data_IF_354133171354
#
_entry.id   IF_354133171354
#
_cell.length_a   1.000
_cell.length_b   1.000
_cell.length_c   1.000
_cell.angle_alpha   90.00
_cell.angle_beta   90.00
_cell.angle_gamma   90.00
#
_symmetry.space_group_name_H-M   'P 1'
#
loop_
_entity.id
_entity.type
_entity.pdbx_description
1 polymer ?
#
# COMPACT_ATOMS: atom_id res chain seq x y z
N UNK A 1 -1.38 6.77 33.93
CA UNK A 1 -1.44 5.23 34.29
C UNK A 1 -2.53 4.59 32.76
N UNK A 2 -1.55 4.17 31.25
CA UNK A 2 -1.87 3.81 30.48
C UNK A 2 -0.55 3.66 29.56
N UNK A 3 0.15 3.73 29.91
CA UNK A 3 1.52 4.06 29.31
C UNK A 3 2.55 2.59 29.07
N UNK A 4 2.19 1.25 29.11
CA UNK A 4 2.39 -0.24 28.87
C UNK A 4 1.85 -0.64 27.72
N UNK A 5 1.01 -0.27 26.87
CA UNK A 5 0.86 -0.98 25.72
C UNK A 5 1.80 -1.70 25.02
N UNK A 6 2.36 -2.67 25.67
CA UNK A 6 3.51 -3.21 25.14
C UNK A 6 2.96 -4.16 23.97
N UNK A 7 4.04 -3.76 22.87
CA UNK A 7 4.28 -4.29 21.82
C UNK A 7 4.12 -5.90 21.82
N UNK A 8 4.37 -6.48 23.07
CA UNK A 8 3.68 -7.80 23.58
C UNK A 8 2.01 -8.13 23.44
N UNK A 9 1.11 -7.33 23.53
CA UNK A 9 0.16 -7.54 23.07
C UNK A 9 -0.36 -8.22 21.78
N UNK A 10 0.59 -7.36 20.55
CA UNK A 10 0.42 -7.28 19.46
C UNK A 10 0.85 -8.63 19.15
N UNK A 11 1.79 -8.71 19.57
CA UNK A 11 2.89 -10.10 19.69
C UNK A 11 1.81 -11.52 19.85
N UNK A 12 1.09 -10.98 20.63
CA UNK A 12 0.12 -12.49 21.34
C UNK A 12 -0.87 -12.48 20.63
N UNK A 13 -1.76 -11.74 20.37
CA UNK A 13 -2.56 -11.40 19.22
C UNK A 13 -2.38 -11.92 17.55
N UNK A 14 -1.08 -11.51 17.43
CA UNK A 14 -0.66 -11.75 15.96
C UNK A 14 -0.46 -13.71 16.10
N UNK A 15 0.13 -14.21 17.31
CA UNK A 15 0.01 -15.47 17.61
C UNK A 15 -1.25 -16.43 17.50
N UNK A 16 -2.16 -15.69 18.29
CA UNK A 16 -3.75 -16.26 17.91
C UNK A 16 -3.51 -16.77 16.80
N UNK A 17 -3.79 -15.34 16.16
CA UNK A 17 -4.25 -15.85 14.65
C UNK A 17 -3.96 -16.33 13.59
N UNK A 18 -2.27 -16.69 13.95
CA UNK A 18 -1.79 -17.48 13.01
C UNK A 18 -1.99 -18.95 13.45
N UNK A 19 -1.96 -19.10 14.76
CA UNK A 19 -2.73 -20.32 15.59
C UNK A 19 -4.14 -20.70 14.76
N UNK A 20 -5.37 -20.07 14.23
CA UNK A 20 -6.35 -20.60 13.72
C UNK A 20 -6.50 -20.00 12.42
N UNK A 21 -6.04 -19.28 12.12
CA UNK A 21 -5.86 -18.92 10.31
C UNK A 21 -4.62 -20.11 9.61
N UNK A 22 -3.35 -20.38 10.43
CA UNK A 22 -2.26 -20.58 10.17
C UNK A 22 -1.20 -20.31 9.23
N UNK A 23 -0.27 -20.13 9.18
CA UNK A 23 0.80 -19.44 9.02
C UNK A 23 0.91 -18.63 7.71
N UNK A 24 0.16 -19.71 6.69
CA UNK A 24 0.08 -19.71 4.97
C UNK A 24 -1.28 -18.17 4.69
N UNK A 25 -2.00 -18.58 5.56
CA UNK A 25 -2.98 -17.62 5.24
C UNK A 25 -3.43 -15.91 5.30
N UNK A 26 -2.66 -15.57 6.80
CA UNK A 26 -2.31 -14.37 6.70
C UNK A 26 -1.27 -13.72 5.75
N UNK A 27 -0.27 -13.72 5.23
CA UNK A 27 0.40 -13.68 4.10
C UNK A 27 -0.36 -13.40 2.81
N UNK A 28 -1.27 -14.27 2.80
CA UNK A 28 -1.97 -14.25 0.94
C UNK A 28 -2.59 -13.22 1.18
N UNK A 29 -3.22 -13.15 2.63
CA UNK A 29 -4.49 -12.05 2.37
C UNK A 29 -4.09 -10.62 2.49
N UNK A 30 -2.79 -10.75 3.38
CA UNK A 30 -2.20 -9.20 3.44
C UNK A 30 -1.88 -8.94 2.22
N UNK A 31 -1.29 -9.74 1.33
CA UNK A 31 -0.47 -9.25 0.07
C UNK A 31 -1.79 -9.14 -1.07
N UNK A 32 -2.88 -9.60 -1.59
CA UNK A 32 -4.16 -9.69 -2.26
C UNK A 32 -4.16 -7.92 -1.99
N UNK A 33 -4.78 -7.67 -0.50
CA UNK A 33 -5.33 -6.77 -0.14
C UNK A 33 -3.89 -5.52 -0.42
N UNK A 34 -2.90 -5.72 0.19
CA UNK A 34 -1.91 -4.82 -0.62
C UNK A 34 -1.73 -4.54 -1.67
N UNK A 35 -2.19 -5.40 -2.42
CA UNK A 35 -1.82 -5.24 -4.26
C UNK A 35 -2.84 -4.35 -4.84
N UNK A 36 -4.27 -4.74 -4.30
CA UNK A 36 -5.28 -3.89 -4.18
C UNK A 36 -5.57 -2.16 -3.75
N UNK A 37 -4.74 -2.45 -2.39
CA UNK A 37 -4.63 -0.65 -1.80
C UNK A 37 -3.27 0.17 -2.62
N UNK A 38 -2.44 -0.54 -3.12
CA UNK A 38 -1.51 -0.46 -3.90
C UNK A 38 -1.85 0.73 -5.10
N UNK A 39 -2.75 -0.37 -5.80
CA UNK A 39 -3.26 0.60 -7.53
C UNK A 39 -4.41 1.81 -6.71
N UNK A 40 -5.05 1.37 -5.83
CA UNK A 40 -6.16 1.88 -5.37
C UNK A 40 -5.37 3.86 -5.22
N UNK A 41 -4.10 3.38 -4.66
CA UNK A 41 -3.43 4.35 -3.80
C UNK A 41 -2.23 4.73 -5.42
N UNK A 42 -2.33 4.49 -5.88
CA UNK A 42 -1.72 4.75 -7.32
C UNK A 42 -2.54 5.80 -8.05
N UNK A 43 -3.71 5.56 -8.98
CA UNK A 43 -5.01 5.71 -8.72
C UNK A 43 -5.60 7.12 -8.32
N UNK A 44 -5.35 7.19 -7.01
CA UNK A 44 -5.81 8.03 -5.91
C UNK A 44 -5.12 9.27 -5.89
N UNK A 45 -3.72 9.25 -6.24
CA UNK A 45 -2.38 9.77 -6.88
C UNK A 45 -2.34 10.85 -7.48
N UNK A 46 -2.50 10.24 -8.76
CA UNK A 46 -2.84 10.59 -9.93
C UNK A 46 -3.70 11.57 -10.34
N UNK A 47 -4.94 11.33 -9.76
CA UNK A 47 -6.00 12.11 -9.72
C UNK A 47 -5.97 13.68 -8.60
N UNK A 48 -4.83 13.37 -8.25
CA UNK A 48 -4.41 14.54 -7.34
C UNK A 48 -3.20 15.17 -7.36
N UNK A 49 -2.04 13.94 -7.88
CA UNK A 49 -1.06 15.57 -8.57
C UNK A 49 -1.77 16.16 -9.89
N UNK A 50 -2.76 15.49 -10.73
CA UNK A 50 -3.54 16.63 -11.76
C UNK A 50 -4.52 17.77 -11.52
N UNK A 51 -4.45 17.33 -10.05
CA UNK A 51 -5.03 19.32 -9.41
C UNK A 51 -3.95 20.30 -8.62
N UNK A 52 -2.85 19.76 -9.15
CA UNK A 52 -1.59 20.63 -8.36
C UNK A 52 -0.45 21.19 -8.98
N UNK A 53 -0.73 21.18 -10.56
CA UNK A 53 0.60 21.65 -11.44
C UNK A 53 -0.11 22.24 -12.29
N UNK A 54 0.18 23.55 -12.35
CA UNK A 54 -0.02 24.65 -13.56
C UNK A 54 1.09 24.18 -14.46
N UNK A 55 0.52 23.98 -16.22
CA UNK A 55 1.47 23.48 -17.57
C UNK A 55 2.69 23.66 -16.75
N UNK A 56 3.54 22.46 -17.20
CA UNK A 56 4.94 22.24 -17.98
C UNK A 56 4.68 21.16 -18.45
N UNK A 57 5.80 21.32 -19.81
CA UNK A 57 5.66 20.09 -20.81
C UNK A 57 6.88 19.09 -20.64
N UNK A 58 6.84 18.28 -20.36
CA UNK A 58 7.66 17.26 -20.51
C UNK A 58 7.77 16.54 -21.52
N UNK A 59 8.21 16.79 -23.19
CA UNK A 59 9.28 16.68 -23.48
C UNK A 59 9.81 15.12 -23.05
N UNK A 60 9.29 14.23 -24.47
CA UNK A 60 9.81 12.09 -24.07
C UNK A 60 9.35 11.54 -25.12
N UNK A 61 9.08 12.32 -26.06
CA UNK A 61 8.79 11.81 -27.37
C UNK A 61 10.01 12.11 -29.03
N UNK A 62 11.19 11.44 -29.26
CA UNK A 62 11.91 11.69 -29.67
C UNK A 62 11.18 11.80 -31.54
N UNK A 63 11.48 12.30 -32.32
CA UNK A 63 10.81 12.45 -33.99
C UNK A 63 10.98 11.27 -34.86
N UNK A 64 9.82 11.36 -35.42
CA UNK A 64 9.94 10.38 -36.74
C UNK A 64 10.63 11.08 -38.26
N UNK A 65 11.62 10.66 -38.28
CA UNK A 65 12.45 11.34 -39.46
C UNK A 65 11.39 10.51 -40.39
N UNK A 66 11.04 11.02 -41.81
CA UNK A 66 11.03 10.91 -42.88
C UNK A 66 11.55 11.97 -43.41
#
# INVERSE_FOLDING_TARGET
MIRNLSAWHIIVLVLVVLLLFGANRLPGLAKSVGQSMKIFKTEVKDLRDDDTRPDEPTEGTTPPKV
#
